data_IF_739064075481
#
_entry.id   IF_739064075481
#
_cell.length_a   1.000
_cell.length_b   1.000
_cell.length_c   1.000
_cell.angle_alpha   90.00
_cell.angle_beta   90.00
_cell.angle_gamma   90.00
#
_symmetry.space_group_name_H-M   'P 1'
#
loop_
_entity.id
_entity.type
_entity.pdbx_description
1 polymer ?
#
# COMPACT_ATOMS: atom_id res chain seq x y z
N UNK A 1 12.81 -23.16 -5.86
CA UNK A 1 11.79 -22.86 -4.28
C UNK A 1 11.32 -22.11 -4.67
N UNK A 2 10.17 -22.61 -4.08
CA UNK A 2 8.60 -21.64 -4.38
C UNK A 2 8.28 -20.92 -3.03
N UNK A 3 7.64 -19.69 -2.86
CA UNK A 3 7.22 -19.09 -1.34
C UNK A 3 6.00 -19.86 -1.06
N UNK A 4 6.01 -20.18 0.16
CA UNK A 4 4.61 -20.95 0.36
C UNK A 4 3.59 -19.09 0.84
N UNK A 5 3.15 -18.35 -0.13
CA UNK A 5 2.24 -17.10 0.45
C UNK A 5 1.25 -17.62 1.31
N UNK A 6 0.99 -18.36 2.49
CA UNK A 6 0.04 -19.24 2.94
C UNK A 6 1.00 -19.16 4.05
N UNK A 7 1.57 -19.25 4.05
CA UNK A 7 2.96 -19.53 6.02
C UNK A 7 3.98 -18.30 5.52
N UNK A 8 4.35 -17.98 4.35
CA UNK A 8 5.26 -17.02 4.56
C UNK A 8 5.08 -15.77 4.09
N UNK A 9 5.84 -14.38 5.36
CA UNK A 9 5.37 -12.96 5.43
C UNK A 9 6.34 -12.57 3.60
N UNK A 10 5.35 -11.92 2.82
CA UNK A 10 5.89 -11.24 1.55
C UNK A 10 5.05 -9.87 0.96
N UNK A 11 6.03 -9.38 0.16
CA UNK A 11 5.87 -7.86 -0.01
C UNK A 11 5.42 -7.60 -1.25
N UNK A 12 4.49 -7.28 -1.74
CA UNK A 12 3.78 -6.51 -3.22
C UNK A 12 3.85 -5.41 -3.41
N UNK A 13 3.46 -5.26 -4.21
CA UNK A 13 3.45 -3.76 -4.77
C UNK A 13 1.93 -3.85 -5.47
N UNK A 14 0.96 -3.24 -5.58
CA UNK A 14 -0.10 -3.11 -6.31
C UNK A 14 -0.97 -2.46 -7.15
N UNK A 15 -1.44 -2.60 -8.61
CA UNK A 15 -2.02 -1.83 -9.26
C UNK A 15 -3.66 -2.08 -9.04
N UNK A 16 -4.71 -0.68 -8.46
CA UNK A 16 -5.87 -1.06 -7.86
C UNK A 16 -6.05 -0.25 -7.06
N UNK A 17 -7.64 -0.85 -6.23
CA UNK A 17 -8.22 -0.07 -5.15
C UNK A 17 -8.73 -0.97 -4.45
N UNK A 18 -8.88 -1.34 -3.11
CA UNK A 18 -9.53 -2.20 -2.41
C UNK A 18 -11.37 -2.40 -2.54
N UNK A 19 -11.78 -1.15 -3.02
CA UNK A 19 -13.12 -1.16 -3.19
C UNK A 19 -13.24 -1.85 -4.98
N UNK A 20 -12.44 -2.13 -5.05
CA UNK A 20 -12.28 -3.42 -6.59
C UNK A 20 -12.45 -4.69 -6.18
N UNK A 21 -13.60 -5.09 -7.07
CA UNK A 21 -13.65 -6.77 -6.80
C UNK A 21 -11.99 -7.71 -6.61
N UNK A 22 -11.54 -7.41 -7.95
CA UNK A 22 -10.65 -8.09 -8.46
C UNK A 22 -9.03 -8.20 -7.53
N UNK A 23 -8.93 -6.48 -7.14
CA UNK A 23 -7.97 -6.40 -6.42
C UNK A 23 -8.26 -6.48 -5.04
N UNK A 24 -8.93 -6.12 -4.11
CA UNK A 24 -9.94 -6.20 -2.30
C UNK A 24 -9.54 -7.72 -2.37
N UNK A 25 -10.52 -8.60 -3.45
CA UNK A 25 -10.71 -9.97 -3.20
C UNK A 25 -9.16 -10.91 -2.72
N UNK A 26 -8.11 -10.33 -3.71
CA UNK A 26 -6.38 -10.86 -3.85
C UNK A 26 -5.82 -10.48 -2.71
N UNK A 27 -6.21 -9.50 -2.48
CA UNK A 27 -5.56 -8.53 -1.19
C UNK A 27 -5.92 -9.25 0.14
N UNK A 28 -7.21 -10.32 -0.09
CA UNK A 28 -7.59 -10.77 1.39
C UNK A 28 -7.17 -12.41 1.09
N UNK A 29 -6.77 -12.80 0.19
CA UNK A 29 -6.16 -14.30 0.29
C UNK A 29 -4.86 -15.10 0.78
N UNK A 30 -4.44 -13.64 1.53
CA UNK A 30 -3.14 -14.06 2.23
C UNK A 30 -3.27 -13.46 3.00
N UNK A 31 -3.22 -13.37 4.86
CA UNK A 31 -2.85 -12.54 5.87
C UNK A 31 -1.04 -12.50 5.90
N UNK A 32 -0.57 -12.97 4.94
CA UNK A 32 0.94 -12.87 5.08
C UNK A 32 1.31 -11.58 4.23
N UNK A 33 0.43 -11.29 3.25
CA UNK A 33 0.73 -9.88 2.27
C UNK A 33 1.34 -8.90 2.57
N UNK A 34 2.18 -8.06 2.58
CA UNK A 34 2.80 -7.02 3.30
C UNK A 34 2.70 -6.35 2.13
N UNK A 35 1.59 -5.51 1.90
CA UNK A 35 1.35 -4.60 0.69
C UNK A 35 1.94 -3.02 0.70
N UNK A 36 3.07 -2.53 0.08
CA UNK A 36 4.24 -1.77 0.79
C UNK A 36 3.87 -0.38 -0.84
N UNK A 37 3.56 -1.30 -1.68
CA UNK A 37 2.86 0.03 -2.09
C UNK A 37 1.35 0.00 -3.14
N UNK A 38 1.04 0.98 -3.87
CA UNK A 38 -0.34 0.62 -4.14
C UNK A 38 -0.88 1.95 -4.63
N UNK A 39 -1.83 1.63 -6.63
CA UNK A 39 -1.95 3.47 -6.59
C UNK A 39 -3.20 2.87 -7.63
N UNK A 40 -4.01 4.17 -7.71
CA UNK A 40 -5.31 3.77 -8.57
C UNK A 40 -4.85 4.88 -9.46
N UNK A 41 -6.23 5.29 -9.86
CA UNK A 41 -6.44 6.53 -10.88
C UNK A 41 -6.42 7.79 -9.63
N UNK A 42 -6.18 7.76 -8.52
CA UNK A 42 -6.55 9.15 -7.65
C UNK A 42 -5.36 9.18 -6.88
N UNK A 43 -4.95 8.33 -6.19
CA UNK A 43 -4.18 8.11 -4.88
C UNK A 43 -2.83 7.06 -5.23
N UNK A 44 -1.98 6.83 -4.50
CA UNK A 44 -0.57 6.27 -4.46
C UNK A 44 -0.51 6.12 -2.85
N UNK A 45 -0.72 4.88 -2.76
CA UNK A 45 -1.03 4.15 -1.07
C UNK A 45 0.89 3.80 -0.79
N UNK A 46 1.50 4.14 0.14
CA UNK A 46 2.71 3.79 0.30
C UNK A 46 3.10 3.41 1.85
N UNK A 47 3.16 1.93 2.18
CA UNK A 47 3.45 1.50 3.39
C UNK A 47 5.08 0.57 3.65
N UNK A 48 6.35 1.86 3.78
CA UNK A 48 8.13 1.37 3.99
C UNK A 48 7.76 0.08 4.40
N UNK A 49 7.52 -0.25 5.74
CA UNK A 49 7.70 -1.87 6.47
C UNK A 49 5.80 -1.58 7.32
N UNK A 50 5.00 -2.28 6.43
CA UNK A 50 3.75 -2.87 7.06
C UNK A 50 4.18 -3.99 7.70
N UNK A 51 3.21 -4.02 8.85
CA UNK A 51 2.99 -5.56 9.87
C UNK A 51 1.41 -5.94 9.22
N UNK A 52 2.33 -7.56 8.59
CA UNK A 52 1.06 -8.20 8.09
C UNK A 52 -0.19 -8.42 8.24
N UNK A 53 -0.57 -8.75 9.73
CA UNK A 53 -1.71 -8.83 10.42
C UNK A 53 -2.26 -7.43 10.62
N UNK A 54 -1.61 -6.18 11.00
CA UNK A 54 -2.36 -5.15 11.52
C UNK A 54 -2.82 -4.66 9.98
N UNK A 55 -2.03 -4.60 9.11
CA UNK A 55 -2.55 -4.18 7.61
C UNK A 55 -3.56 -5.20 6.97
N UNK A 56 -3.33 -6.41 7.16
CA UNK A 56 -4.50 -7.39 6.62
C UNK A 56 -6.00 -6.92 7.37
N UNK A 57 -6.00 -6.43 8.69
CA UNK A 57 -7.26 -6.15 9.73
C UNK A 57 -8.00 -5.18 8.76
N UNK A 58 -6.41 -3.81 8.29
CA UNK A 58 -7.25 -2.76 7.86
C UNK A 58 -7.36 -2.89 6.42
N UNK A 59 -7.04 -3.60 5.27
CA UNK A 59 -7.43 -3.59 4.16
C UNK A 59 -8.67 -4.76 3.66
N UNK A 60 -8.83 -5.59 5.01
CA UNK A 60 -10.33 -6.11 5.35
C UNK A 60 -11.35 -4.93 5.83
N UNK A 61 -11.12 -4.03 6.40
CA UNK A 61 -12.12 -3.06 6.58
C UNK A 61 -12.11 -2.23 6.08
N UNK A 62 -11.46 -1.94 4.51
CA UNK A 62 -11.18 -0.87 3.86
C UNK A 62 -12.23 -1.43 2.43
N UNK A 63 -11.82 -2.78 2.90
CA UNK A 63 -13.09 -3.66 1.33
C UNK A 63 -14.35 -3.43 1.54
N UNK A 64 -14.70 -3.66 2.98
CA UNK A 64 -16.00 -4.07 3.59
C UNK A 64 -16.46 -2.64 3.60
N UNK A 65 -15.77 -1.26 3.16
CA UNK A 65 -15.82 0.05 3.76
C UNK A 65 -17.08 0.56 2.10
N UNK A 66 -18.41 0.89 2.29
CA UNK A 66 -18.40 0.99 0.73
C UNK A 66 -18.28 2.57 0.39
N UNK A 67 -18.27 2.45 -1.34
CA UNK A 67 -17.26 3.44 -1.85
C UNK A 67 -15.91 4.04 -1.14
N UNK A 68 -15.15 2.85 -0.62
CA UNK A 68 -13.97 3.06 -0.46
C UNK A 68 -12.94 3.88 -1.57
N UNK A 69 -11.42 4.38 -0.46
CA UNK A 69 -10.50 4.09 -1.11
C UNK A 69 -9.10 4.38 -0.80
N UNK A 70 -8.29 4.95 -1.28
CA UNK A 70 -6.83 4.49 -0.40
C UNK A 70 -6.97 5.86 0.48
N UNK A 71 -7.60 6.93 0.10
CA UNK A 71 -7.57 7.80 1.00
C UNK A 71 -8.78 7.70 2.27
N UNK A 72 -8.94 6.30 2.80
CA UNK A 72 -9.75 5.87 3.67
C UNK A 72 -8.97 5.10 4.43
N UNK A 73 -7.97 5.06 4.52
CA UNK A 73 -6.87 4.10 4.97
C UNK A 73 -5.83 4.65 6.58
N UNK A 74 -6.59 4.02 7.36
CA UNK A 74 -6.23 4.03 8.42
C UNK A 74 -4.67 4.58 8.54
N UNK A 75 -4.27 5.84 8.38
CA UNK A 75 -2.55 6.49 8.36
C UNK A 75 -2.14 5.96 9.35
N UNK A 76 -2.65 6.09 10.73
CA UNK A 76 -2.07 5.80 12.08
C UNK A 76 -0.97 4.11 12.09
N UNK A 77 -1.99 3.52 11.11
CA UNK A 77 -1.22 2.09 10.55
C UNK A 77 -0.38 1.82 10.00
N UNK A 78 0.03 3.39 9.10
CA UNK A 78 0.96 3.27 7.75
C UNK A 78 2.65 3.41 8.94
N UNK A 79 3.47 2.40 8.46
CA UNK A 79 4.86 2.64 9.34
C UNK A 79 5.39 4.28 8.56
N UNK A 80 6.99 4.35 9.37
CA UNK A 80 7.12 5.61 9.21
C UNK A 80 7.52 6.19 8.27
N UNK A 81 7.52 7.23 7.92
CA UNK A 81 7.83 7.71 6.05
C UNK A 81 7.22 7.46 5.28
N UNK A 82 5.84 6.01 5.24
CA UNK A 82 4.75 6.13 4.63
C UNK A 82 3.53 7.04 4.29
N UNK A 83 2.65 6.54 3.51
CA UNK A 83 1.26 7.83 3.45
C UNK A 83 0.30 7.76 2.35
N UNK A 84 -0.29 8.53 1.93
CA UNK A 84 -1.45 8.28 1.16
C UNK A 84 -1.29 9.41 -0.16
N UNK A 85 -0.91 9.47 -0.71
CA UNK A 85 -0.39 10.70 -1.92
C UNK A 85 -1.49 11.44 -3.09
N UNK A 86 -1.68 12.38 -3.74
CA UNK A 86 -2.87 12.33 -4.44
C UNK A 86 -1.69 12.44 -5.93
N UNK A 87 -2.62 11.30 -6.78
CA UNK A 87 -1.86 11.70 -8.05
C UNK A 87 -2.13 12.68 -9.01
N UNK A 88 -3.19 14.08 -8.61
CA UNK A 88 -2.83 15.10 -8.46
C UNK A 88 -1.76 16.23 -8.17
N UNK A 89 -0.58 15.86 -7.57
CA UNK A 89 0.21 16.53 -6.78
C UNK A 89 0.68 16.47 -7.88
N UNK A 90 2.20 18.12 -7.54
CA UNK A 90 2.91 18.20 -8.70
C UNK A 90 4.44 17.55 -7.93
N UNK A 91 4.33 17.15 -6.97
CA UNK A 91 5.75 16.72 -6.46
C UNK A 91 5.05 16.16 -5.01
N UNK A 92 5.60 14.70 -4.87
CA UNK A 92 5.83 14.05 -3.84
C UNK A 92 7.06 13.95 -3.22
N UNK A 93 6.77 14.20 -1.98
CA UNK A 93 8.45 14.31 -0.90
C UNK A 93 8.44 12.95 -0.55
N UNK A 94 10.29 12.28 -0.72
CA UNK A 94 10.07 10.90 -0.64
C UNK A 94 11.11 10.81 0.49
N UNK A 95 10.65 10.18 1.66
CA UNK A 95 11.15 9.81 3.01
C UNK A 95 12.58 9.22 2.85
N UNK A 96 12.96 9.13 4.11
CA UNK A 96 14.11 8.08 4.09
C UNK A 96 14.35 5.93 3.34
N UNK A 97 12.58 6.45 4.41
CA UNK A 97 12.26 5.50 4.53
C UNK A 97 11.96 4.40 3.52
N UNK A 98 10.89 5.25 2.27
CA UNK A 98 10.49 5.43 1.35
C UNK A 98 11.41 4.94 0.11
N UNK A 99 13.08 6.03 0.75
CA UNK A 99 13.98 6.01 -0.63
C UNK A 99 14.41 4.35 -0.40
N UNK A 100 14.92 3.92 0.90
CA UNK A 100 15.61 3.04 1.26
C UNK A 100 14.46 1.37 0.61
N UNK A 101 13.39 1.67 0.99
CA UNK A 101 12.45 0.34 0.41
C UNK A 101 12.10 0.18 -1.09
N UNK A 102 12.48 1.36 -2.03
CA UNK A 102 12.16 1.30 -3.14
C UNK A 102 13.70 1.74 -4.15
N UNK A 103 14.66 2.18 -3.28
CA UNK A 103 15.89 2.21 -3.92
C UNK A 103 16.00 3.68 -4.73
N UNK A 104 15.50 4.51 -4.12
CA UNK A 104 15.19 5.78 -5.09
C UNK A 104 16.62 6.94 -3.73
N UNK A 105 16.83 7.60 -4.95
CA UNK A 105 17.94 8.57 -4.52
C UNK A 105 17.23 10.11 -4.29
N UNK A 106 16.11 10.07 -5.16
CA UNK A 106 15.64 11.91 -5.31
C UNK A 106 14.67 12.25 -3.60
N UNK A 107 15.20 13.58 -3.41
CA UNK A 107 14.14 13.76 -2.46
C UNK A 107 12.82 14.16 -3.04
N UNK A 108 12.39 14.36 -3.80
CA UNK A 108 11.13 14.56 -4.44
C UNK A 108 10.50 14.17 -5.86
N UNK A 109 9.97 13.46 -6.17
CA UNK A 109 9.42 12.79 -7.54
C UNK A 109 8.11 13.25 -7.96
N UNK A 110 7.64 13.43 -9.48
CA UNK A 110 6.62 13.72 -9.66
C UNK A 110 5.65 12.29 -9.95
N UNK A 111 4.20 12.96 -9.61
CA UNK A 111 3.57 11.49 -9.59
C UNK A 111 3.19 10.95 -10.73
N UNK A 112 3.70 11.35 -11.91
CA UNK A 112 3.69 10.95 -13.37
C UNK A 112 4.85 10.97 -14.26
#
# INVERSE_FOLDING_TARGET
IGIDVQSTDFTVVGIGDMAGDVFGNGMLLSGHIRLVAAFNHQHIFIDPEPDAATSFAERKRLFELPRSGWGDYNLQLVSAGGGVFSRAAKSIPISAEMKARFDIEADHLPPL
#
